data_IF_165206357618
#
_entry.id   IF_165206357618
#
_cell.length_a   1.000
_cell.length_b   1.000
_cell.length_c   1.000
_cell.angle_alpha   90.00
_cell.angle_beta   90.00
_cell.angle_gamma   90.00
#
_symmetry.space_group_name_H-M   'P 1'
#
loop_
_entity.id
_entity.type
_entity.pdbx_description
1 polymer ?
#
# COMPACT_ATOMS: atom_id res chain seq x y z
N UNK A 1 10.62 -13.97 -4.48
CA UNK A 1 11.37 -12.98 -4.29
C UNK A 1 10.28 -12.72 -3.03
N UNK A 2 9.04 -13.01 -2.48
CA UNK A 2 8.58 -13.47 -1.44
C UNK A 2 9.55 -13.04 -0.23
N UNK A 3 10.67 -13.71 0.16
CA UNK A 3 11.27 -13.54 1.46
C UNK A 3 11.89 -11.94 1.62
N UNK A 4 12.26 -11.52 0.12
CA UNK A 4 13.49 -10.42 0.34
C UNK A 4 11.99 -9.33 -0.22
N UNK A 5 11.07 -9.20 -0.53
CA UNK A 5 9.74 -8.43 -0.25
C UNK A 5 9.07 -8.99 1.48
N UNK A 6 9.41 -9.17 1.86
CA UNK A 6 9.10 -9.84 3.62
C UNK A 6 10.07 -8.99 4.29
N UNK A 7 11.46 -9.05 4.22
CA UNK A 7 12.59 -8.25 4.40
C UNK A 7 12.02 -6.70 4.77
N UNK A 8 12.14 -6.09 3.57
CA UNK A 8 11.86 -4.75 3.10
C UNK A 8 10.58 -4.20 4.06
N UNK A 9 9.55 -5.35 4.10
CA UNK A 9 8.38 -4.68 4.60
C UNK A 9 8.75 -4.51 6.55
N UNK A 10 9.23 -5.69 6.57
CA UNK A 10 9.95 -5.57 7.92
C UNK A 10 11.06 -4.20 8.70
N UNK A 11 11.43 -3.68 7.14
CA UNK A 11 12.63 -2.69 7.62
C UNK A 11 11.43 -0.82 7.46
N UNK A 12 10.79 -1.32 6.73
CA UNK A 12 9.72 -0.08 6.08
C UNK A 12 9.15 -0.32 7.36
N UNK A 13 8.54 -0.85 7.91
CA UNK A 13 7.12 -1.04 9.17
C UNK A 13 8.27 0.00 10.48
N UNK A 14 9.47 -0.26 10.53
CA UNK A 14 10.60 0.39 11.56
C UNK A 14 10.84 1.76 11.45
N UNK A 15 10.22 2.15 10.16
CA UNK A 15 10.61 3.81 9.81
C UNK A 15 9.51 4.64 9.36
N UNK A 16 8.41 3.84 9.00
CA UNK A 16 7.07 4.89 8.47
C UNK A 16 6.46 5.33 9.92
N UNK A 17 6.18 5.95 9.94
CA UNK A 17 5.19 6.49 11.05
C UNK A 17 3.69 6.55 10.20
N UNK A 18 2.96 5.47 10.31
CA UNK A 18 1.13 5.62 9.60
C UNK A 18 0.07 6.31 10.20
N UNK A 19 -0.53 6.79 9.45
CA UNK A 19 -1.43 8.03 10.39
C UNK A 19 -2.52 7.24 11.04
N UNK A 20 -3.31 7.42 12.44
CA UNK A 20 -4.22 6.33 12.62
C UNK A 20 -5.20 6.08 12.07
N UNK A 21 -5.75 7.25 11.13
CA UNK A 21 -6.88 7.35 10.24
C UNK A 21 -6.35 6.12 9.02
N UNK A 22 -5.49 5.37 8.59
CA UNK A 22 -5.47 4.48 7.95
C UNK A 22 -5.24 3.26 8.39
N UNK A 23 -6.40 2.42 7.28
CA UNK A 23 -6.50 1.51 7.80
C UNK A 23 -6.30 -0.02 6.81
N UNK A 24 -6.47 0.74 5.78
CA UNK A 24 -6.02 0.11 4.54
C UNK A 24 -4.59 -0.89 4.61
N UNK A 25 -3.92 -1.90 4.45
CA UNK A 25 -2.15 -2.38 4.61
C UNK A 25 -1.74 -1.96 6.00
N UNK A 26 -2.56 -2.04 6.53
CA UNK A 26 -1.89 -1.39 8.53
C UNK A 26 -2.43 -3.19 8.88
N UNK A 27 -1.43 -3.35 9.81
CA UNK A 27 -1.01 -4.52 10.63
C UNK A 27 -2.48 -4.67 11.50
N UNK A 28 -2.89 -5.65 11.88
CA UNK A 28 -4.27 -5.59 13.09
C UNK A 28 -5.51 -4.44 12.76
N UNK A 29 -5.32 -4.11 11.43
CA UNK A 29 -6.75 -3.09 11.10
C UNK A 29 -7.61 -4.14 9.99
N UNK A 30 -8.60 -3.85 10.11
CA UNK A 30 -9.94 -4.64 9.12
C UNK A 30 -10.73 -3.56 8.30
N UNK A 31 -11.25 -3.41 7.23
CA UNK A 31 -12.28 -2.95 6.50
C UNK A 31 -13.38 -2.04 7.32
N UNK A 32 -13.79 -3.06 8.48
CA UNK A 32 -15.03 -3.44 9.13
C UNK A 32 -14.75 -2.03 10.09
N UNK A 33 -13.11 -1.70 10.83
CA UNK A 33 -12.68 -0.86 11.37
C UNK A 33 -13.18 0.58 11.14
N UNK A 34 -12.73 0.96 9.43
CA UNK A 34 -13.23 1.99 9.11
C UNK A 34 -14.97 2.72 9.07
N UNK A 35 -15.19 1.65 8.75
CA UNK A 35 -17.16 1.64 8.31
C UNK A 35 -17.96 1.78 9.83
N UNK A 36 -17.01 1.23 10.90
CA UNK A 36 -17.41 1.27 11.73
C UNK A 36 -17.46 2.89 12.60
N UNK A 37 -16.10 2.97 12.57
CA UNK A 37 -15.29 4.41 12.40
C UNK A 37 -16.64 5.53 12.03
N UNK A 38 -16.59 5.12 10.68
CA UNK A 38 -17.24 6.14 10.11
C UNK A 38 -19.00 6.15 10.63
N UNK A 39 -19.72 5.35 10.99
CA UNK A 39 -20.52 5.16 11.39
C UNK A 39 -21.01 5.61 12.90
N UNK A 40 -20.12 5.72 13.81
CA UNK A 40 -19.98 6.44 15.31
C UNK A 40 -19.67 7.64 14.97
N UNK A 41 -19.16 8.21 13.69
CA UNK A 41 -18.65 9.94 13.67
C UNK A 41 -20.10 10.27 13.24
N UNK A 42 -21.19 9.72 12.43
CA UNK A 42 -22.38 9.86 11.72
C UNK A 42 -23.00 10.29 12.93
N UNK A 43 -23.50 9.04 13.53
CA UNK A 43 -24.15 8.57 15.31
C UNK A 43 -24.10 9.86 16.44
N UNK A 44 -22.71 10.48 16.43
CA UNK A 44 -22.41 11.36 17.60
C UNK A 44 -22.62 12.95 16.88
N UNK A 45 -22.97 13.50 15.61
CA UNK A 45 -23.38 14.63 15.16
C UNK A 45 -24.78 13.99 14.84
N UNK A 46 -25.65 13.07 15.10
CA UNK A 46 -26.85 13.24 14.49
C UNK A 46 -27.82 13.36 16.10
N UNK A 47 -27.01 12.88 16.88
CA UNK A 47 -27.18 13.18 18.35
C UNK A 47 -27.03 14.48 18.76
N UNK A 48 -26.08 15.39 18.33
CA UNK A 48 -25.87 16.70 18.62
C UNK A 48 -26.94 17.61 17.90
N UNK A 49 -27.53 17.19 16.70
CA UNK A 49 -28.25 17.84 15.46
C UNK A 49 -27.43 18.69 14.91
N UNK A 50 -26.31 18.27 14.48
CA UNK A 50 -25.34 18.94 13.92
C UNK A 50 -25.21 18.28 12.42
N UNK A 51 -25.27 18.48 10.98
CA UNK A 51 -25.45 18.11 9.96
C UNK A 51 -24.09 17.53 9.57
N UNK A 52 -23.31 16.33 8.80
CA UNK A 52 -22.27 15.51 8.68
C UNK A 52 -22.24 15.88 7.39
N UNK A 53 -21.18 16.36 6.32
CA UNK A 53 -21.12 16.55 4.98
C UNK A 53 -19.57 15.30 4.93
N UNK A 54 -20.27 14.09 3.64
CA UNK A 54 -18.73 13.22 3.87
C UNK A 54 -18.46 12.99 2.29
N UNK A 55 -17.40 13.14 1.72
CA UNK A 55 -16.99 12.51 0.43
C UNK A 55 -16.07 11.48 0.07
N UNK A 56 -16.44 10.48 -0.66
CA UNK A 56 -15.81 9.25 -0.56
C UNK A 56 -14.95 10.21 -2.21
N UNK A 57 -13.74 9.76 -2.20
CA UNK A 57 -12.87 9.43 -3.05
C UNK A 57 -12.16 8.28 -3.11
N UNK A 58 -12.15 7.77 -4.29
CA UNK A 58 -11.72 6.28 -4.64
C UNK A 58 -10.42 6.67 -6.14
N UNK A 59 -9.04 6.11 -6.10
CA UNK A 59 -8.05 6.04 -7.12
C UNK A 59 -8.45 5.17 -7.92
N UNK A 60 -9.28 5.39 -9.11
CA UNK A 60 -8.94 3.82 -9.73
C UNK A 60 -7.79 3.44 -10.22
N UNK A 61 -6.90 2.12 -10.18
CA UNK A 61 -6.09 1.94 -10.49
C UNK A 61 -4.57 2.43 -10.18
N UNK A 62 -4.66 2.99 -8.94
CA UNK A 62 -3.36 3.40 -8.42
C UNK A 62 -2.21 3.29 -9.02
N UNK A 63 -2.08 1.10 -8.59
CA UNK A 63 -1.25 0.61 -8.92
C UNK A 63 -0.21 0.78 -10.20
N UNK A 64 -1.06 1.15 -11.32
CA UNK A 64 -0.74 1.17 -12.73
C UNK A 64 -0.74 2.98 -13.12
N UNK A 65 -1.30 3.90 -12.23
CA UNK A 65 -1.10 5.27 -12.21
C UNK A 65 0.33 5.91 -11.48
N UNK A 66 0.77 4.80 -10.34
CA UNK A 66 2.12 5.90 -9.85
C UNK A 66 3.73 5.89 -10.34
N UNK A 67 4.36 6.43 -10.84
CA UNK A 67 5.34 6.46 -11.34
C UNK A 67 5.99 6.42 -10.61
N UNK A 68 6.71 5.23 -10.72
CA UNK A 68 8.38 4.38 -9.83
C UNK A 68 9.12 5.52 -9.45
N UNK A 69 8.99 6.48 -9.98
CA UNK A 69 10.20 7.52 -9.40
C UNK A 69 9.55 8.35 -7.78
N UNK A 70 8.13 8.54 -7.84
CA UNK A 70 7.50 9.14 -6.41
C UNK A 70 7.44 7.92 -5.54
N UNK A 71 7.72 6.24 -6.15
CA UNK A 71 7.95 5.42 -4.73
C UNK A 71 9.18 5.57 -4.80
N UNK A 72 10.45 6.10 -5.00
CA UNK A 72 11.23 6.53 -4.75
C UNK A 72 12.36 7.72 -4.05
N UNK A 73 11.42 8.75 -4.33
CA UNK A 73 11.64 9.78 -4.02
C UNK A 73 10.91 9.88 -2.33
N UNK A 74 9.53 8.76 -2.10
CA UNK A 74 9.04 8.77 -0.71
C UNK A 74 9.91 7.84 -0.49
N UNK A 75 10.56 6.75 -0.64
CA UNK A 75 11.76 6.09 0.19
C UNK A 75 13.01 6.65 0.34
N UNK A 76 13.77 7.98 -0.03
CA UNK A 76 14.18 8.46 0.03
C UNK A 76 13.86 9.74 1.27
N UNK A 77 12.62 10.34 0.97
CA UNK A 77 12.07 11.23 2.55
C UNK A 77 12.01 10.25 3.61
N UNK A 78 11.98 9.40 4.16
CA UNK A 78 11.75 8.71 4.96
C UNK A 78 13.20 7.96 5.91
N UNK A 79 14.29 8.36 4.47
CA UNK A 79 15.36 7.72 4.98
C UNK A 79 16.13 7.14 4.71
N UNK A 80 15.32 6.10 4.17
CA UNK A 80 15.61 4.55 3.77
C UNK A 80 16.90 4.34 2.45
N UNK A 81 18.15 3.61 2.94
CA UNK A 81 19.48 3.57 2.49
C UNK A 81 19.35 3.43 1.15
N UNK A 82 20.37 4.35 0.33
CA UNK A 82 20.61 4.14 -0.85
C UNK A 82 20.68 2.90 -1.40
N UNK A 83 21.08 1.85 -0.58
CA UNK A 83 21.51 0.59 -1.16
C UNK A 83 20.24 -0.06 -1.51
N UNK A 84 19.37 0.17 -0.22
CA UNK A 84 18.07 -0.61 -0.12
C UNK A 84 16.77 0.19 -1.20
N UNK A 85 16.94 1.49 -1.79
CA UNK A 85 16.52 1.50 -2.69
C UNK A 85 17.15 0.84 -4.17
N UNK A 86 18.06 1.08 -4.05
CA UNK A 86 19.02 0.78 -5.10
C UNK A 86 18.14 -1.07 -5.55
N UNK A 87 18.81 -1.47 -5.03
CA UNK A 87 18.61 -3.37 -4.72
C UNK A 87 17.16 -3.52 -5.26
N UNK A 88 16.24 -2.33 -4.62
CA UNK A 88 14.40 -2.76 -4.93
C UNK A 88 14.44 -2.44 -6.51
N UNK A 89 15.10 -1.18 -6.86
CA UNK A 89 14.42 -0.99 -8.25
C UNK A 89 15.71 -2.14 -9.06
N UNK A 90 16.77 -2.65 -8.76
CA UNK A 90 17.04 -3.87 -10.08
C UNK A 90 16.41 -4.91 -9.49
N UNK A 91 15.85 -5.48 -8.38
CA UNK A 91 15.48 -6.76 -8.09
C UNK A 91 14.03 -6.80 -8.21
N UNK A 92 13.32 -5.65 -8.30
CA UNK A 92 11.47 -5.97 -8.54
C UNK A 92 11.33 -4.86 -9.93
N UNK A 93 11.74 -3.94 -10.07
CA UNK A 93 11.27 -2.82 -10.96
C UNK A 93 11.79 -3.10 -12.26
N UNK A 94 13.13 -3.46 -12.73
CA UNK A 94 13.64 -3.45 -13.81
C UNK A 94 13.74 -4.90 -14.18
N UNK A 95 13.22 -4.97 -15.58
CA UNK A 95 13.05 -6.32 -16.37
C UNK A 95 12.40 -7.11 -15.61
N UNK A 96 11.89 -7.11 -14.48
CA UNK A 96 11.41 -8.50 -13.52
C UNK A 96 10.38 -9.22 -14.82
N UNK A 97 10.74 -10.42 -14.68
CA UNK A 97 9.93 -11.30 -15.58
C UNK A 97 8.88 -12.62 -14.73
N UNK A 98 7.75 -12.58 -14.85
CA UNK A 98 6.86 -13.56 -14.07
C UNK A 98 6.17 -14.29 -14.74
N UNK A 99 6.26 -15.89 -14.35
CA UNK A 99 5.65 -16.62 -14.72
C UNK A 99 4.33 -17.47 -14.21
N UNK A 100 3.25 -17.39 -14.15
CA UNK A 100 2.18 -18.00 -13.32
C UNK A 100 2.00 -19.87 -13.55
N UNK A 101 1.85 -20.64 -12.27
CA UNK A 101 1.85 -22.27 -12.30
C UNK A 101 0.13 -21.99 -12.27
N UNK A 102 -0.48 -23.15 -13.78
CA UNK A 102 -1.66 -22.75 -13.97
C UNK A 102 -1.66 -24.28 -14.40
N UNK A 103 -3.39 -24.63 -13.91
CA UNK A 103 -3.55 -26.44 -14.10
C UNK A 103 -3.11 -26.87 -15.34
N UNK A 104 -2.76 -26.31 -16.55
CA UNK A 104 -2.01 -26.96 -17.95
C UNK A 104 -0.74 -26.68 -17.86
N UNK A 105 0.21 -26.21 -16.79
CA UNK A 105 1.53 -25.77 -16.69
C UNK A 105 1.47 -24.21 -16.19
N UNK A 106 3.13 -24.62 -16.37
CA UNK A 106 3.90 -22.92 -16.47
C UNK A 106 3.17 -22.00 -17.45
N UNK A 107 3.24 -20.97 -17.75
CA UNK A 107 2.51 -19.75 -18.13
C UNK A 107 4.06 -19.22 -19.08
N UNK A 108 4.29 -18.62 -20.17
CA UNK A 108 5.44 -17.90 -20.56
C UNK A 108 5.52 -16.46 -19.73
N UNK A 109 7.02 -16.22 -19.88
CA UNK A 109 7.10 -15.23 -19.44
C UNK A 109 7.02 -14.22 -19.35
N UNK A 110 5.99 -13.15 -19.07
CA UNK A 110 6.01 -11.89 -19.16
C UNK A 110 6.12 -10.66 -18.67
N UNK A 111 6.72 -9.59 -18.32
CA UNK A 111 7.10 -8.68 -18.04
C UNK A 111 5.98 -8.17 -16.98
N UNK A 112 6.73 -7.75 -15.50
CA UNK A 112 5.97 -7.47 -14.52
C UNK A 112 5.78 -5.76 -14.68
#
# INVERSE_FOLDING_TARGET
MKIFESVIDVCLWSIITISPNQCRFVKGHVTTDVIHAVQLLTEKHRKKKSTVHMAFLDLVKTSDWVPYEFIWYSLHSYGILEAYVHWMQQLLYNRATSSAYCATGVTESFYI
#
